data_IF_657287013061
#
_entry.id   IF_657287013061
#
_cell.length_a   1.000
_cell.length_b   1.000
_cell.length_c   1.000
_cell.angle_alpha   90.00
_cell.angle_beta   90.00
_cell.angle_gamma   90.00
#
_symmetry.space_group_name_H-M   'P 1'
#
loop_
_entity.id
_entity.type
_entity.pdbx_description
1 polymer ?
#
# COMPACT_ATOMS: atom_id res chain seq x y z
N UNK A 1 33.54 -0.50 -10.67
CA UNK A 1 32.84 -1.20 -9.03
C UNK A 1 32.21 -2.41 -10.39
N UNK A 2 32.07 -3.57 -9.45
CA UNK A 2 31.00 -4.59 -10.11
C UNK A 2 29.80 -4.37 -10.29
N UNK A 3 28.80 -4.80 -11.10
CA UNK A 3 27.44 -4.37 -11.03
C UNK A 3 26.72 -4.92 -10.39
N UNK A 4 25.65 -4.36 -9.71
CA UNK A 4 24.87 -5.19 -8.10
C UNK A 4 24.16 -6.09 -8.67
N UNK A 5 24.24 -7.13 -8.00
CA UNK A 5 23.46 -8.79 -8.10
C UNK A 5 22.21 -8.25 -7.49
N UNK A 6 20.97 -8.20 -8.23
CA UNK A 6 20.05 -7.81 -7.60
C UNK A 6 18.95 -8.99 -7.25
N UNK A 7 19.34 -9.98 -7.41
CA UNK A 7 18.64 -11.45 -6.58
C UNK A 7 19.74 -11.34 -5.24
N UNK A 8 20.87 -10.91 -5.55
CA UNK A 8 21.27 -11.28 -3.95
C UNK A 8 21.25 -10.30 -3.27
N UNK A 9 20.61 -9.01 -3.64
CA UNK A 9 20.17 -7.95 -2.88
C UNK A 9 18.51 -7.90 -2.32
N UNK A 10 17.69 -8.33 -3.32
CA UNK A 10 16.70 -9.03 -2.84
C UNK A 10 16.25 -10.15 -2.18
N UNK A 11 17.19 -11.64 -2.12
CA UNK A 11 17.27 -12.02 -1.22
C UNK A 11 17.97 -11.92 0.41
N UNK A 12 18.75 -11.38 0.48
CA UNK A 12 19.04 -10.19 1.73
C UNK A 12 17.78 -9.66 2.07
N UNK A 13 17.17 -8.92 1.89
CA UNK A 13 16.00 -8.33 1.96
C UNK A 13 15.08 -9.28 2.33
N UNK A 14 14.67 -10.02 1.68
CA UNK A 14 13.75 -11.38 1.95
C UNK A 14 13.91 -11.64 3.58
N UNK A 15 14.90 -11.91 3.54
CA UNK A 15 15.68 -12.53 5.39
C UNK A 15 15.44 -11.47 5.99
N UNK A 16 14.88 -10.03 5.91
CA UNK A 16 14.96 -9.11 7.08
C UNK A 16 13.63 -8.53 6.65
N UNK A 17 12.45 -9.00 6.91
CA UNK A 17 11.56 -8.62 6.96
C UNK A 17 10.94 -7.55 8.69
N UNK A 18 10.17 -6.19 7.90
CA UNK A 18 9.98 -5.85 9.29
C UNK A 18 8.41 -5.15 9.02
N UNK A 19 7.98 -5.02 10.39
CA UNK A 19 6.33 -4.15 10.17
C UNK A 19 6.64 -2.76 10.19
N UNK A 20 5.99 -1.72 9.33
CA UNK A 20 5.61 -0.59 9.39
C UNK A 20 6.02 0.01 10.90
N UNK A 21 7.11 1.23 10.92
CA UNK A 21 7.69 2.07 11.35
C UNK A 21 8.63 1.07 11.82
N UNK A 22 9.25 -0.21 11.89
CA UNK A 22 10.02 -0.96 12.70
C UNK A 22 11.22 -1.11 11.92
N UNK A 23 11.44 -0.86 10.81
CA UNK A 23 12.50 -1.29 9.77
C UNK A 23 13.64 -0.68 9.92
N UNK A 24 14.06 -1.04 10.96
CA UNK A 24 15.39 -0.33 11.48
C UNK A 24 16.67 -1.37 10.51
N UNK A 25 16.50 -2.38 10.72
CA UNK A 25 17.33 -3.31 9.95
C UNK A 25 17.30 -3.21 8.11
N UNK A 26 16.37 -3.36 7.85
CA UNK A 26 16.08 -2.60 6.67
C UNK A 26 16.32 -1.27 5.81
N UNK A 27 16.17 -0.41 6.95
CA UNK A 27 16.93 1.13 6.67
C UNK A 27 18.50 0.72 6.69
N UNK A 28 19.20 -0.04 7.62
CA UNK A 28 20.58 -0.08 7.45
C UNK A 28 21.41 -0.94 6.47
N UNK A 29 20.41 -1.94 6.05
CA UNK A 29 20.75 -2.44 4.90
C UNK A 29 20.51 -1.60 3.61
N UNK A 30 19.56 -1.09 3.45
CA UNK A 30 19.81 -0.34 2.06
C UNK A 30 20.83 0.82 2.57
N UNK A 31 20.76 1.52 3.76
CA UNK A 31 22.57 2.75 3.33
C UNK A 31 23.39 2.25 3.31
N UNK A 32 24.08 0.82 3.99
CA UNK A 32 25.23 0.14 3.64
C UNK A 32 25.12 -0.46 1.82
N UNK A 33 24.15 -0.32 1.24
CA UNK A 33 24.24 -0.60 -0.10
C UNK A 33 24.12 0.39 -0.96
N UNK A 34 23.83 1.86 -0.48
CA UNK A 34 24.06 2.93 -1.51
C UNK A 34 25.17 3.34 -0.72
N UNK A 35 25.70 3.15 0.22
CA UNK A 35 27.58 3.79 0.55
C UNK A 35 28.26 3.69 -0.46
N UNK A 36 28.20 1.98 -1.06
CA UNK A 36 28.85 1.44 -1.60
C UNK A 36 28.66 2.28 -3.36
N UNK A 37 27.90 2.76 -3.24
CA UNK A 37 27.51 3.51 -4.72
C UNK A 37 28.58 4.87 -4.97
N UNK A 38 28.68 5.11 -6.38
CA UNK A 38 29.81 7.02 -6.30
C UNK A 38 28.56 7.79 -5.39
N UNK A 39 29.16 8.03 -4.75
CA UNK A 39 28.36 9.47 -3.60
C UNK A 39 28.57 10.75 -3.88
N UNK A 40 29.58 10.98 -4.70
CA UNK A 40 29.75 13.18 -5.32
C UNK A 40 28.40 13.05 -5.55
N UNK A 41 27.46 12.38 -5.83
CA UNK A 41 25.87 13.60 -6.26
C UNK A 41 24.94 12.55 -5.46
N UNK A 42 25.24 12.10 -4.08
CA UNK A 42 23.96 11.83 -3.72
C UNK A 42 24.25 12.14 -2.50
N UNK A 43 22.93 12.99 -1.75
CA UNK A 43 22.49 13.38 -0.66
C UNK A 43 21.19 12.27 0.14
N UNK A 44 21.65 11.96 1.16
CA UNK A 44 20.46 11.12 1.86
C UNK A 44 19.83 11.93 3.47
N UNK A 45 18.78 11.85 3.63
CA UNK A 45 17.60 12.43 4.71
C UNK A 45 17.15 11.12 5.19
N UNK A 46 17.06 11.21 6.58
CA UNK A 46 16.25 10.14 7.05
C UNK A 46 15.06 10.42 7.87
N UNK A 47 14.28 9.65 7.70
CA UNK A 47 12.91 10.23 8.32
C UNK A 47 12.21 9.12 9.02
N UNK A 48 12.59 8.92 10.37
CA UNK A 48 12.27 7.52 11.32
C UNK A 48 12.62 6.44 10.24
N UNK A 49 12.14 4.95 9.92
CA UNK A 49 12.76 4.31 9.52
C UNK A 49 12.95 4.02 7.79
N UNK A 50 12.38 5.44 7.47
CA UNK A 50 12.69 5.48 6.01
C UNK A 50 13.84 6.56 5.59
N UNK A 51 13.98 6.46 4.15
CA UNK A 51 15.17 7.11 3.53
C UNK A 51 14.18 8.17 2.20
N UNK A 52 14.59 9.27 2.44
CA UNK A 52 14.81 10.22 0.90
C UNK A 52 16.28 10.50 0.57
N UNK A 53 16.38 9.78 -0.68
CA UNK A 53 18.08 9.92 -1.55
C UNK A 53 17.80 10.44 -2.73
N UNK A 54 18.36 11.41 -2.72
CA UNK A 54 18.89 12.67 -4.29
C UNK A 54 20.05 12.33 -4.70
N UNK A 55 19.67 12.27 -5.95
CA UNK A 55 20.81 12.45 -7.03
C UNK A 55 21.08 13.72 -7.42
N UNK A 56 21.67 14.42 -6.96
CA UNK A 56 22.01 15.78 -7.73
C UNK A 56 22.11 15.75 -9.00
N UNK A 57 21.58 16.45 -9.74
CA UNK A 57 21.77 16.63 -11.34
C UNK A 57 22.12 17.43 -11.70
N UNK A 58 22.36 17.45 -13.08
CA UNK A 58 24.44 18.40 -13.63
C UNK A 58 23.74 19.48 -13.99
N UNK A 59 22.82 19.83 -14.04
CA UNK A 59 21.57 20.99 -14.70
C UNK A 59 20.59 21.36 -14.23
N UNK A 60 20.22 21.03 -12.98
CA UNK A 60 18.79 20.28 -12.89
C UNK A 60 17.92 22.07 -12.84
N UNK A 61 16.90 21.62 -13.60
CA UNK A 61 15.39 22.59 -13.56
C UNK A 61 14.09 22.21 -12.78
N UNK A 62 14.25 20.28 -12.39
CA UNK A 62 12.91 20.31 -11.55
C UNK A 62 13.94 18.41 -11.10
N UNK A 63 12.90 18.51 -10.19
CA UNK A 63 12.84 16.85 -9.33
C UNK A 63 12.15 15.73 -9.65
N UNK A 64 13.01 14.68 -10.32
CA UNK A 64 12.07 13.45 -10.75
C UNK A 64 11.86 12.54 -9.10
N UNK A 65 10.55 12.30 -8.46
CA UNK A 65 10.34 11.51 -7.77
C UNK A 65 10.25 10.02 -7.89
N UNK A 66 11.32 9.10 -7.78
CA UNK A 66 10.41 7.54 -7.76
C UNK A 66 10.41 7.06 -6.24
N UNK A 67 9.01 6.59 -6.19
CA UNK A 67 8.44 5.96 -4.77
C UNK A 67 9.19 4.64 -4.45
N UNK A 68 9.41 3.80 -3.52
CA UNK A 68 9.40 2.35 -2.84
C UNK A 68 8.78 2.49 -1.52
N UNK A 69 7.99 1.31 -1.38
CA UNK A 69 8.19 0.91 0.31
C UNK A 69 8.55 -0.21 0.58
N UNK A 70 9.30 0.19 1.74
CA UNK A 70 10.01 -0.47 2.93
C UNK A 70 9.42 -1.95 4.00
N UNK A 71 8.50 -2.08 3.86
CA UNK A 71 7.66 -2.23 5.41
C UNK A 71 7.52 -3.73 4.68
N UNK A 72 7.31 -4.74 5.44
CA UNK A 72 6.84 -6.03 5.12
C UNK A 72 5.38 -6.55 6.23
N UNK A 73 4.66 -7.69 5.83
CA UNK A 73 3.76 -7.85 6.71
C UNK A 73 3.44 -8.85 7.63
N UNK A 74 2.58 -9.41 8.68
CA UNK A 74 3.00 -10.05 10.07
C UNK A 74 2.46 -11.53 9.42
N UNK A 75 2.90 -11.85 8.24
CA UNK A 75 2.26 -13.20 7.57
C UNK A 75 3.46 -14.45 7.82
N UNK A 76 3.23 -15.26 8.62
CA UNK A 76 3.96 -16.43 8.61
C UNK A 76 4.70 -17.16 7.04
N UNK A 77 5.36 -17.19 6.80
CA UNK A 77 6.20 -17.81 5.38
C UNK A 77 5.80 -19.46 5.35
N UNK A 78 5.34 -19.64 4.25
CA UNK A 78 5.23 -21.23 3.67
C UNK A 78 6.23 -21.08 2.39
N UNK A 79 7.20 -20.37 2.05
CA UNK A 79 7.49 -20.71 0.59
C UNK A 79 8.60 -21.50 0.64
N UNK A 80 9.36 -22.27 1.83
CA UNK A 80 9.75 -23.21 1.20
C UNK A 80 11.86 -22.40 0.89
N UNK A 81 11.57 -21.27 0.76
CA UNK A 81 13.29 -20.63 0.15
C UNK A 81 14.35 -20.96 0.32
N UNK A 82 15.52 -21.55 0.18
CA UNK A 82 16.18 -21.50 1.07
C UNK A 82 17.06 -20.00 1.92
N UNK A 83 16.93 -18.84 1.09
CA UNK A 83 16.28 -17.19 2.22
C UNK A 83 14.97 -17.40 2.37
N UNK A 84 14.68 -17.80 3.24
CA UNK A 84 13.43 -17.51 4.02
C UNK A 84 13.48 -16.54 5.40
N UNK A 85 12.68 -15.74 5.53
CA UNK A 85 12.45 -15.08 6.37
C UNK A 85 13.10 -15.29 7.94
N UNK A 86 14.10 -14.41 8.68
CA UNK A 86 14.41 -14.48 9.83
C UNK A 86 13.61 -14.10 10.55
N UNK A 87 12.76 -13.50 10.50
CA UNK A 87 11.87 -13.15 11.31
C UNK A 87 10.85 -13.66 11.36
N UNK A 88 11.43 -14.59 12.38
CA UNK A 88 9.29 -15.33 13.00
C UNK A 88 8.18 -14.81 12.68
N UNK A 89 7.12 -15.05 11.76
CA UNK A 89 5.76 -14.30 11.84
C UNK A 89 5.66 -13.21 10.67
N UNK A 90 6.78 -12.52 10.42
CA UNK A 90 7.00 -11.68 9.14
C UNK A 90 7.25 -11.97 7.96
N UNK A 91 6.71 -11.07 6.60
CA UNK A 91 7.38 -11.92 5.41
C UNK A 91 7.49 -10.70 4.59
N UNK A 92 7.89 -10.48 4.17
CA UNK A 92 7.65 -9.61 2.16
C UNK A 92 6.03 -9.99 1.32
N UNK A 93 5.34 -10.21 1.81
CA UNK A 93 4.44 -11.16 0.60
C UNK A 93 3.43 -10.06 0.13
N UNK A 94 4.07 -8.85 0.39
CA UNK A 94 3.44 -8.00 -1.08
C UNK A 94 4.45 -7.41 -1.81
N UNK A 95 6.06 -8.35 -1.60
CA UNK A 95 7.05 -8.13 -2.63
C UNK A 95 7.39 -6.81 -2.58
N UNK A 96 7.81 -5.98 -1.39
CA UNK A 96 8.52 -4.54 -1.15
C UNK A 96 9.97 -4.79 -0.90
N UNK A 97 10.54 -6.26 -1.19
CA UNK A 97 11.64 -6.38 -1.41
C UNK A 97 12.55 -6.67 -2.59
N UNK A 98 11.30 -6.82 -3.99
CA UNK A 98 11.40 -6.03 -5.38
C UNK A 98 11.61 -4.75 -5.46
N UNK A 99 10.25 -4.30 -5.10
CA UNK A 99 10.58 -3.08 -5.14
C UNK A 99 11.55 -1.85 -4.68
N UNK A 100 12.10 -2.23 -3.27
CA UNK A 100 13.83 -2.05 -2.99
C UNK A 100 14.66 -2.16 -3.80
N UNK A 101 14.67 -3.55 -4.29
CA UNK A 101 16.05 -3.70 -4.72
C UNK A 101 15.97 -3.34 -6.32
N UNK A 102 14.74 -2.83 -7.27
CA UNK A 102 14.29 -2.30 -8.21
C UNK A 102 15.10 -0.78 -7.93
N UNK A 103 14.65 -0.28 -6.88
CA UNK A 103 14.73 1.42 -6.69
C UNK A 103 16.26 1.14 -6.44
N UNK A 104 16.68 0.60 -5.82
CA UNK A 104 18.61 0.48 -5.60
C UNK A 104 19.53 0.25 -7.13
N UNK A 105 18.44 -0.38 -7.46
CA UNK A 105 18.91 -1.05 -9.13
C UNK A 105 19.64 0.28 -9.72
N UNK A 106 17.97 1.10 -9.99
CA UNK A 106 17.58 2.58 -10.62
C UNK A 106 18.99 3.48 -10.03
N UNK A 107 18.62 3.83 -8.66
CA UNK A 107 19.89 4.71 -8.12
C UNK A 107 21.15 4.15 -8.53
N UNK A 108 21.64 3.25 -8.43
CA UNK A 108 22.84 2.76 -8.86
C UNK A 108 23.44 3.53 -9.97
N UNK A 109 22.44 3.01 -11.41
CA UNK A 109 22.64 3.62 -12.44
C UNK A 109 22.54 4.97 -12.78
N UNK A 110 21.62 5.91 -12.18
CA UNK A 110 21.16 6.89 -12.19
C UNK A 110 22.61 7.89 -11.17
N UNK A 111 23.33 7.46 -10.26
CA UNK A 111 24.29 7.81 -9.39
C UNK A 111 26.19 7.39 -10.28
N UNK A 112 26.00 6.26 -11.00
CA UNK A 112 26.96 6.27 -12.14
C UNK A 112 26.72 7.26 -13.42
N UNK A 113 25.74 7.50 -14.04
CA UNK A 113 25.27 8.16 -14.87
C UNK A 113 24.82 9.59 -14.60
N UNK A 114 24.49 10.68 -13.45
CA UNK A 114 23.96 11.63 -13.61
C UNK A 114 23.53 12.34 -14.52
N UNK A 115 21.52 12.14 -14.60
CA UNK A 115 20.56 13.12 -15.98
C UNK A 115 20.82 14.68 -15.38
N UNK A 116 20.07 15.18 -16.29
CA UNK A 116 20.31 16.69 -15.91
C UNK A 116 19.68 16.96 -14.95
N UNK A 117 18.04 16.29 -14.56
CA UNK A 117 17.46 16.58 -13.21
C UNK A 117 17.75 16.48 -12.25
N UNK A 118 17.41 16.79 -11.15
CA UNK A 118 17.75 15.79 -9.78
C UNK A 118 16.83 14.83 -10.10
N UNK A 119 16.93 13.32 -9.31
CA UNK A 119 16.35 12.33 -9.20
C UNK A 119 16.16 12.33 -7.46
N UNK A 120 14.80 12.40 -6.86
CA UNK A 120 14.44 11.60 -5.83
C UNK A 120 14.43 9.94 -5.49
N UNK A 121 14.25 9.28 -4.81
CA UNK A 121 14.57 7.84 -4.40
C UNK A 121 14.14 8.04 -3.20
N UNK A 122 12.52 7.84 -2.92
CA UNK A 122 11.50 7.91 -1.20
C UNK A 122 11.35 6.33 -0.91
N UNK A 123 12.40 5.75 -0.50
CA UNK A 123 12.25 4.51 0.41
C UNK A 123 11.15 4.69 1.86
N UNK A 124 9.97 4.60 1.30
CA UNK A 124 8.94 4.93 2.26
C UNK A 124 8.59 3.90 3.23
N UNK A 125 8.18 4.10 4.26
CA UNK A 125 8.37 2.79 5.60
C UNK A 125 6.70 3.14 6.16
N UNK A 126 6.05 1.74 5.95
CA UNK A 126 4.84 1.51 6.67
C UNK A 126 3.44 1.87 5.80
N UNK A 127 3.92 1.26 4.64
CA UNK A 127 2.62 1.07 3.47
C UNK A 127 1.47 0.35 3.55
N UNK A 128 1.43 -0.83 4.63
CA UNK A 128 1.04 -1.80 5.05
C UNK A 128 0.37 -1.57 6.15
N UNK A 129 0.36 -0.35 6.72
CA UNK A 129 -0.36 0.01 8.07
C UNK A 129 0.82 0.85 9.01
N UNK A 130 0.68 2.12 9.53
CA UNK A 130 -0.62 2.42 10.05
C UNK A 130 -0.43 3.59 8.99
N UNK A 131 0.15 3.48 7.81
CA UNK A 131 0.62 4.65 6.63
C UNK A 131 1.62 5.44 6.77
N UNK A 132 2.26 5.24 5.96
CA UNK A 132 3.88 6.16 6.13
C UNK A 132 3.87 7.58 5.09
N UNK A 133 2.81 7.39 3.80
CA UNK A 133 2.88 8.18 2.99
C UNK A 133 2.46 9.59 3.37
N UNK A 134 1.24 9.83 4.24
CA UNK A 134 0.98 11.17 4.56
C UNK A 134 1.44 11.86 5.95
N UNK A 135 2.46 11.15 6.78
CA UNK A 135 3.48 11.78 7.80
C UNK A 135 4.61 12.11 7.69
N UNK A 136 4.86 11.02 6.05
CA UNK A 136 6.56 11.24 5.50
C UNK A 136 5.85 12.58 4.86
N UNK A 137 5.17 12.71 3.82
CA UNK A 137 5.06 14.11 3.35
C UNK A 137 4.64 15.64 4.13
N UNK A 138 4.27 15.36 5.31
CA UNK A 138 4.18 16.43 6.05
C UNK A 138 5.53 16.55 6.71
N UNK A 139 6.12 15.70 6.43
CA UNK A 139 7.62 16.24 7.73
C UNK A 139 8.41 17.43 6.93
N UNK A 140 9.45 17.76 7.43
CA UNK A 140 10.01 19.22 6.72
C UNK A 140 11.59 18.29 5.72
N UNK A 141 11.84 17.07 5.87
CA UNK A 141 12.67 16.55 5.08
C UNK A 141 12.28 16.22 4.13
N UNK A 142 11.02 15.67 3.46
CA UNK A 142 10.18 15.44 2.39
C UNK A 142 9.98 17.00 2.02
N UNK A 143 9.41 17.84 2.56
CA UNK A 143 8.87 19.12 1.76
C UNK A 143 10.21 20.19 1.29
N UNK A 144 11.38 20.02 1.64
CA UNK A 144 12.34 20.55 1.45
C UNK A 144 13.00 20.04 0.20
N UNK A 145 12.55 18.56 -0.34
CA UNK A 145 12.89 17.91 -1.61
C UNK A 145 11.69 17.52 -2.64
N UNK A 146 10.78 17.69 -2.08
CA UNK A 146 9.15 17.57 -2.69
C UNK A 146 9.32 17.36 -4.22
N UNK A 147 9.35 16.70 -4.75
CA UNK A 147 9.60 16.13 -6.36
C UNK A 147 8.88 17.22 -7.10
N UNK A 148 8.74 17.72 -8.63
CA UNK A 148 7.90 17.83 -9.46
C UNK A 148 7.36 17.35 -10.13
N UNK A 149 7.34 15.77 -10.17
CA UNK A 149 6.53 14.96 -10.75
C UNK A 149 7.56 13.51 -9.76
N UNK A 150 6.11 12.74 -9.84
CA UNK A 150 6.64 11.20 -8.73
C UNK A 150 5.82 10.45 -9.63
N UNK A 151 6.91 9.11 -9.37
CA UNK A 151 6.26 8.03 -10.24
C UNK A 151 6.36 6.31 -9.28
N UNK A 152 5.73 5.59 -9.18
CA UNK A 152 6.14 4.41 -8.24
C UNK A 152 5.56 2.78 -9.33
N UNK A 153 6.45 2.01 -8.79
CA UNK A 153 4.89 0.83 -9.42
C UNK A 153 5.28 -0.16 -8.18
N UNK A 154 4.17 -1.21 -8.31
CA UNK A 154 4.02 -2.50 -7.30
C UNK A 154 3.76 -3.72 -8.38
N UNK A 155 4.65 -4.49 -7.77
CA UNK A 155 4.61 -6.31 -8.00
C UNK A 155 3.35 -6.42 -8.12
N UNK A 156 3.36 -7.37 -9.49
CA UNK A 156 1.59 -7.98 -9.67
C UNK A 156 2.02 -9.65 -10.30
N UNK A 157 1.18 -10.16 -9.62
CA UNK A 157 1.36 -11.85 -9.87
C UNK A 157 0.22 -12.45 -11.03
N UNK A 158 -0.09 -11.54 -11.23
CA UNK A 158 -1.66 -11.59 -11.97
C UNK A 158 -0.69 -11.23 -13.66
N UNK A 159 0.12 -10.80 -14.12
CA UNK A 159 1.34 -10.12 -15.02
C UNK A 159 2.30 -11.31 -15.33
N UNK A 160 2.60 -12.16 -16.66
CA UNK A 160 3.67 -12.05 -16.75
C UNK A 160 5.38 -11.54 -16.19
N UNK A 161 5.59 -12.34 -16.00
CA UNK A 161 7.16 -12.14 -15.29
C UNK A 161 7.87 -10.85 -16.59
N UNK A 162 8.33 -9.62 -15.84
CA UNK A 162 8.68 -8.67 -16.78
C UNK A 162 7.61 -7.73 -17.53
N UNK A 163 6.25 -7.62 -17.55
CA UNK A 163 5.54 -6.98 -18.30
C UNK A 163 4.87 -6.19 -17.32
N UNK A 164 5.21 -4.96 -17.86
CA UNK A 164 4.46 -3.33 -17.48
C UNK A 164 3.39 -3.43 -17.84
N UNK A 165 1.87 -3.19 -16.07
CA UNK A 165 0.69 -2.90 -16.81
C UNK A 165 0.35 -2.02 -16.10
N UNK A 166 -0.50 -0.89 -16.86
CA UNK A 166 -0.71 0.43 -16.81
C UNK A 166 -2.26 0.79 -17.33
N UNK A 167 -2.81 1.12 -16.36
CA UNK A 167 -3.85 2.17 -16.61
C UNK A 167 -3.96 4.09 -17.05
N UNK A 168 -4.78 4.36 -17.59
CA UNK A 168 -5.38 5.79 -17.35
C UNK A 168 -6.51 5.82 -16.07
N UNK A 169 -6.79 6.69 -15.38
CA UNK A 169 -7.62 6.54 -14.40
C UNK A 169 -7.27 5.78 -13.22
N UNK A 170 -8.13 5.51 -12.24
CA UNK A 170 -7.82 4.78 -10.94
C UNK A 170 -7.25 3.25 -11.51
N UNK A 171 -5.95 3.33 -10.74
CA UNK A 171 -5.57 2.09 -10.30
C UNK A 171 -5.44 1.35 -9.15
N UNK A 172 -5.52 1.80 -8.50
CA UNK A 172 -6.22 0.83 -7.29
C UNK A 172 -6.99 2.35 -6.26
N UNK A 173 -7.93 1.15 -5.76
CA UNK A 173 -9.17 1.65 -5.23
C UNK A 173 -8.76 2.72 -4.32
N UNK A 174 -9.75 3.26 -3.29
CA UNK A 174 -9.92 4.23 -2.22
C UNK A 174 -10.13 2.89 -1.06
N UNK A 175 -9.60 2.43 -0.22
CA UNK A 175 -9.62 1.97 1.05
C UNK A 175 -9.91 2.44 2.21
N UNK A 176 -10.77 2.35 3.68
CA UNK A 176 -10.86 1.92 4.48
C UNK A 176 -10.66 1.44 5.50
N UNK A 177 -9.83 0.96 6.39
CA UNK A 177 -10.98 0.15 7.55
C UNK A 177 -12.49 0.76 8.50
N UNK A 178 -12.86 -0.81 8.98
CA UNK A 178 -13.94 -0.45 9.77
C UNK A 178 -14.00 -0.96 10.95
N UNK A 179 -13.99 -0.15 12.26
CA UNK A 179 -14.06 -0.73 13.63
C UNK A 179 -15.16 -0.19 14.16
N UNK A 180 -16.18 -0.66 14.72
CA UNK A 180 -17.22 -0.06 15.30
C UNK A 180 -17.39 -1.16 17.02
N UNK A 181 -17.81 -0.37 17.66
CA UNK A 181 -17.55 -1.27 19.10
C UNK A 181 -18.84 -0.70 19.49
N UNK A 182 -19.98 -1.51 19.94
CA UNK A 182 -21.06 -1.38 20.96
C UNK A 182 -20.94 -1.39 22.19
N UNK A 183 -21.56 -0.93 23.22
CA UNK A 183 -21.42 -0.66 24.26
C UNK A 183 -22.94 -0.74 24.92
N UNK A 184 -23.39 -1.31 25.76
CA UNK A 184 -24.52 -2.00 26.45
C UNK A 184 -24.64 -2.16 27.61
N UNK A 185 -25.66 -2.63 28.25
CA UNK A 185 -25.64 -3.45 30.06
C UNK A 185 -25.98 -4.95 29.77
N UNK A 186 -25.04 -5.67 30.37
CA UNK A 186 -24.89 -6.93 30.33
C UNK A 186 -25.34 -7.64 31.87
N UNK A 187 -25.62 -8.64 31.99
CA UNK A 187 -26.22 -9.53 32.78
C UNK A 187 -26.88 -10.57 32.93
N UNK A 188 -27.39 -11.58 33.76
CA UNK A 188 -27.48 -12.74 33.79
C UNK A 188 -28.50 -13.27 32.45
N UNK A 189 -28.38 -14.33 32.20
CA UNK A 189 -29.12 -14.27 30.58
C UNK A 189 -30.20 -14.93 30.44
N UNK A 190 -31.19 -15.14 31.76
CA UNK A 190 -32.60 -15.14 32.57
C UNK A 190 -33.08 -14.60 32.68
N UNK A 191 -32.48 -13.08 32.36
CA UNK A 191 -33.00 -11.81 32.87
C UNK A 191 -32.98 -10.85 32.05
N UNK A 192 -33.29 -11.04 30.41
CA UNK A 192 -32.55 -10.17 29.37
C UNK A 192 -33.29 -8.60 29.36
N UNK A 193 -34.79 -8.89 30.09
CA UNK A 193 -35.41 -7.30 30.56
C UNK A 193 -34.77 -6.70 30.82
N UNK A 194 -33.67 -6.97 31.98
CA UNK A 194 -32.70 -5.81 32.72
C UNK A 194 -31.55 -5.42 32.22
N UNK A 195 -31.32 -5.74 30.99
CA UNK A 195 -30.09 -5.86 30.05
C UNK A 195 -29.98 -4.90 28.80
N UNK A 196 -28.90 -4.92 28.19
CA UNK A 196 -28.84 -4.10 26.95
C UNK A 196 -28.27 -4.97 25.73
N UNK A 197 -28.60 -5.96 25.35
CA UNK A 197 -27.50 -7.04 24.22
C UNK A 197 -26.67 -6.35 23.04
N UNK A 198 -25.56 -6.62 23.24
CA UNK A 198 -24.44 -5.52 22.26
C UNK A 198 -24.53 -6.67 21.25
N UNK A 199 -24.41 -7.81 21.46
CA UNK A 199 -24.42 -9.20 20.88
C UNK A 199 -25.72 -9.55 19.62
N UNK A 200 -26.78 -8.91 20.05
CA UNK A 200 -27.74 -9.24 18.85
C UNK A 200 -27.60 -7.45 18.16
N UNK A 201 -26.78 -6.47 18.88
CA UNK A 201 -27.29 -5.39 18.31
C UNK A 201 -26.34 -5.53 17.33
N UNK A 202 -24.97 -5.54 17.72
CA UNK A 202 -24.49 -5.85 16.78
C UNK A 202 -24.52 -6.99 15.42
N UNK A 203 -25.16 -8.22 15.59
CA UNK A 203 -25.64 -9.00 14.78
C UNK A 203 -26.46 -8.07 13.83
N UNK A 204 -27.72 -7.72 13.86
CA UNK A 204 -28.64 -6.90 13.54
C UNK A 204 -28.04 -5.46 12.48
N UNK A 205 -26.88 -5.31 13.36
CA UNK A 205 -25.79 -4.04 12.35
C UNK A 205 -25.29 -4.61 11.49
N UNK A 206 -24.80 -5.65 11.41
CA UNK A 206 -24.19 -6.42 10.09
C UNK A 206 -25.18 -6.91 9.32
N UNK A 207 -26.17 -7.39 9.53
CA UNK A 207 -27.43 -7.98 8.30
C UNK A 207 -27.89 -6.50 7.73
N UNK A 208 -27.98 -5.59 8.47
CA UNK A 208 -28.86 -4.07 8.09
C UNK A 208 -27.88 -2.68 6.91
N UNK A 209 -26.17 -3.35 7.16
CA UNK A 209 -25.16 -2.68 6.50
C UNK A 209 -25.12 -3.36 4.79
N UNK A 210 -25.71 -4.38 5.00
CA UNK A 210 -25.25 -5.69 3.38
C UNK A 210 -25.98 -4.65 2.38
N UNK A 211 -27.20 -4.10 2.84
CA UNK A 211 -27.95 -3.45 1.95
C UNK A 211 -27.52 -2.02 1.53
N UNK A 212 -26.21 -1.56 2.03
CA UNK A 212 -25.85 0.03 1.43
C UNK A 212 -25.25 -0.23 -0.12
N UNK A 213 -24.61 -1.24 0.15
CA UNK A 213 -24.01 -1.20 -1.65
C UNK A 213 -25.16 -1.89 -2.01
N UNK A 214 -26.06 -2.51 -1.76
CA UNK A 214 -27.18 -3.30 -2.71
C UNK A 214 -28.22 -2.05 -2.95
N UNK A 215 -28.59 -0.86 -2.57
CA UNK A 215 -29.63 0.04 -2.36
C UNK A 215 -28.93 1.27 -2.41
N UNK A 216 -27.62 1.89 -2.33
CA UNK A 216 -27.37 3.14 -1.96
C UNK A 216 -26.50 3.41 -2.62
N UNK A 217 -25.50 2.71 -3.27
CA UNK A 217 -24.37 2.95 -4.01
C UNK A 217 -25.11 2.54 -5.88
N UNK A 218 -24.83 3.38 -6.89
CA UNK A 218 -24.97 3.34 -8.05
C UNK A 218 -24.78 2.04 -8.78
N UNK A 219 -25.17 1.07 -9.64
CA UNK A 219 -24.85 0.11 -10.11
C UNK A 219 -23.67 -0.04 -11.14
N UNK A 220 -23.64 1.44 -11.11
CA UNK A 220 -22.31 1.81 -12.63
C UNK A 220 -21.16 1.82 -11.74
N UNK A 221 -21.04 1.91 -10.25
CA UNK A 221 -20.14 2.53 -9.44
C UNK A 221 -19.48 1.23 -8.74
N UNK A 222 -18.07 0.63 -8.50
CA UNK A 222 -17.58 -0.69 -8.06
C UNK A 222 -17.50 -0.03 -6.27
N UNK A 223 -18.47 -0.83 -5.70
CA UNK A 223 -17.79 -0.77 -4.07
C UNK A 223 -17.37 -2.06 -3.66
N UNK A 224 -17.41 -2.25 -2.64
CA UNK A 224 -17.27 -3.38 -1.40
C UNK A 224 -17.39 -3.14 -0.32
N UNK A 225 -17.90 -3.74 0.69
CA UNK A 225 -18.26 -3.29 2.25
C UNK A 225 -18.45 -4.60 2.54
N UNK A 226 -16.86 -5.12 3.27
CA UNK A 226 -17.28 -6.71 4.16
C UNK A 226 -17.01 -6.38 5.31
N UNK A 227 -17.55 -6.68 6.31
CA UNK A 227 -17.47 -8.00 7.49
C UNK A 227 -16.55 -8.99 7.66
N UNK A 228 -15.20 -8.71 8.42
CA UNK A 228 -14.47 -10.36 8.29
C UNK A 228 -14.50 -10.81 9.76
N UNK A 229 -14.69 -9.76 10.65
CA UNK A 229 -14.67 -10.39 12.05
C UNK A 229 -15.87 -9.94 13.00
N UNK A 230 -16.48 -10.27 13.71
CA UNK A 230 -17.06 -10.13 15.02
C UNK A 230 -16.92 -10.29 16.36
N UNK A 231 -16.87 -10.20 17.57
CA UNK A 231 -16.52 -11.04 18.52
C UNK A 231 -17.50 -9.91 19.30
N UNK A 232 -17.67 -10.67 21.16
CA UNK A 232 -18.79 -10.20 21.49
C UNK A 232 -19.45 -11.05 23.14
N UNK A 233 -19.20 -10.87 24.06
CA UNK A 233 -19.84 -11.73 25.26
C UNK A 233 -18.43 -12.49 25.76
N UNK A 234 -18.59 -13.10 26.60
CA UNK A 234 -17.72 -13.90 27.78
C UNK A 234 -18.15 -15.10 28.17
N UNK A 235 -19.44 -15.67 28.20
CA UNK A 235 -20.03 -17.02 28.82
C UNK A 235 -21.05 -17.18 27.87
N UNK A 236 -21.78 -18.41 27.86
CA UNK A 236 -22.88 -18.42 27.26
C UNK A 236 -24.30 -18.58 28.18
N UNK A 237 -24.04 -17.92 29.31
CA UNK A 237 -25.18 -17.59 30.55
C UNK A 237 -25.07 -16.59 30.76
N UNK A 238 -24.61 -15.47 30.03
CA UNK A 238 -24.14 -14.06 30.31
C UNK A 238 -24.35 -12.74 29.43
N UNK A 239 -25.59 -12.12 29.30
CA UNK A 239 -25.22 -11.27 28.03
C UNK A 239 -24.21 -10.11 28.08
N UNK A 240 -24.07 -10.16 26.93
CA UNK A 240 -22.77 -8.94 26.38
C UNK A 240 -22.97 -7.46 26.31
N UNK A 241 -22.00 -6.88 27.63
CA UNK A 241 -22.38 -5.82 27.33
C UNK A 241 -21.27 -5.36 26.56
N UNK A 242 -20.37 -5.83 26.03
CA UNK A 242 -19.76 -5.22 24.73
C UNK A 242 -19.57 -6.55 23.22
N UNK A 243 -20.40 -5.62 22.15
CA UNK A 243 -19.66 -6.16 21.04
C UNK A 243 -18.70 -5.88 20.46
N UNK A 244 -17.57 -5.76 19.27
CA UNK A 244 -16.88 -5.37 18.50
C UNK A 244 -17.10 -6.51 17.21
N UNK A 245 -16.93 -4.90 16.28
CA UNK A 245 -17.61 -5.62 14.23
C UNK A 245 -16.10 -4.72 13.78
N UNK A 246 -15.29 -5.73 13.22
CA UNK A 246 -14.41 -5.16 12.48
C UNK A 246 -14.49 -6.23 10.37
N UNK A 247 -14.33 -4.59 9.82
CA UNK A 247 -14.42 -4.99 8.63
C UNK A 247 -13.78 -3.52 7.16
N UNK A 248 -13.57 -3.92 6.37
CA UNK A 248 -13.34 -3.14 5.24
C UNK A 248 -14.24 -2.54 3.99
N UNK A 249 -13.95 -1.08 3.77
CA UNK A 249 -14.68 -0.48 2.54
C UNK A 249 -13.54 -0.45 1.51
N UNK A 250 -13.78 -0.44 0.26
CA UNK A 250 -13.21 -0.62 -1.00
C UNK A 250 -14.27 0.22 -2.04
N UNK A 251 -13.86 1.55 -2.60
CA UNK A 251 -14.48 2.40 -3.31
C UNK A 251 -13.57 2.81 -5.06
N UNK A 252 -14.20 2.91 -6.09
CA UNK A 252 -13.41 3.33 -6.91
C UNK A 252 -13.53 5.19 -7.25
N UNK A 253 -14.27 5.29 -6.39
CA UNK A 253 -14.66 7.33 -6.25
C UNK A 253 -14.85 7.35 -4.84
N UNK A 254 -14.40 8.63 -4.69
CA UNK A 254 -14.55 9.71 -3.18
C UNK A 254 -16.05 9.48 -2.61
N UNK A 255 -16.71 10.04 -3.94
CA UNK A 255 -18.31 10.23 -3.33
C UNK A 255 -19.02 9.15 -2.93
N UNK A 256 -18.89 7.64 -4.09
CA UNK A 256 -19.06 6.68 -3.24
C UNK A 256 -18.01 6.26 -1.89
N UNK A 257 -17.09 6.45 -1.44
CA UNK A 257 -17.10 6.09 -0.27
C UNK A 257 -18.08 6.90 1.03
N UNK A 258 -17.74 7.94 0.66
CA UNK A 258 -18.39 9.11 1.57
C UNK A 258 -19.84 8.63 1.67
N UNK A 259 -20.73 8.48 0.32
CA UNK A 259 -21.95 7.99 0.69
C UNK A 259 -22.05 6.71 1.81
N UNK A 260 -20.98 5.90 1.18
CA UNK A 260 -21.12 4.39 2.20
C UNK A 260 -20.73 4.62 3.73
N UNK A 261 -20.10 5.27 3.87
CA UNK A 261 -19.49 6.40 5.95
C UNK A 261 -20.47 6.90 6.02
N UNK A 262 -21.55 7.88 5.79
CA UNK A 262 -22.32 8.15 6.15
C UNK A 262 -23.25 7.37 6.27
N UNK A 263 -23.99 6.41 5.11
CA UNK A 263 -24.82 5.36 5.72
C UNK A 263 -24.78 4.66 6.84
N UNK A 264 -23.04 4.03 6.53
CA UNK A 264 -22.74 3.07 8.42
C UNK A 264 -22.93 3.99 9.31
N UNK A 265 -22.87 5.78 9.56
CA UNK A 265 -23.12 5.93 10.68
C UNK A 265 -24.98 6.42 11.22
N UNK A 266 -25.40 6.46 9.94
CA UNK A 266 -26.70 6.52 10.22
C UNK A 266 -27.39 4.83 10.62
N UNK A 267 -26.93 3.73 10.24
CA UNK A 267 -27.26 2.65 10.47
C UNK A 267 -26.66 2.17 12.33
N UNK A 268 -25.25 2.64 12.46
CA UNK A 268 -25.19 3.01 14.16
C UNK A 268 -25.93 3.91 14.72
N UNK A 269 -26.41 4.51 14.23
CA UNK A 269 -27.24 5.74 15.30
C UNK A 269 -28.78 4.89 15.60
N UNK A 270 -29.23 4.02 14.45
CA UNK A 270 -30.62 3.60 14.43
C UNK A 270 -30.31 2.45 15.68
N UNK A 271 -29.06 1.66 15.39
CA UNK A 271 -28.93 0.49 15.87
C UNK A 271 -28.64 0.77 17.58
N UNK A 272 -28.00 1.91 18.13
CA UNK A 272 -27.90 2.61 19.09
C UNK A 272 -29.34 2.64 20.03
N UNK A 273 -30.34 3.50 18.94
CA UNK A 273 -32.01 3.80 19.19
C UNK A 273 -32.53 2.48 19.31
N UNK A 274 -32.47 1.35 18.35
CA UNK A 274 -32.80 0.59 18.71
C UNK A 274 -32.82 -0.62 19.86
N UNK A 275 -31.25 -0.43 20.34
CA UNK A 275 -30.72 -1.66 21.06
C UNK A 275 -30.56 -1.14 22.86
N UNK A 276 -30.65 0.59 22.73
CA UNK A 276 -30.50 0.88 24.18
C UNK A 276 -28.91 1.30 24.22
N UNK A 277 -28.35 1.06 23.22
CA UNK A 277 -26.81 0.74 23.23
C UNK A 277 -25.70 2.21 22.95
N UNK A 278 -24.89 1.99 23.30
CA UNK A 278 -23.67 3.13 23.04
C UNK A 278 -22.72 2.59 21.68
N UNK A 279 -22.29 3.53 20.86
CA UNK A 279 -21.40 2.75 20.03
C UNK A 279 -19.82 4.02 19.82
N UNK A 280 -18.88 3.31 19.61
CA UNK A 280 -18.03 4.11 18.98
C UNK A 280 -17.50 3.37 17.71
N UNK A 281 -17.24 4.49 16.77
CA UNK A 281 -16.75 4.19 15.23
C UNK A 281 -15.30 4.41 15.20
N UNK A 282 -14.32 4.01 14.52
CA UNK A 282 -13.00 3.70 13.96
C UNK A 282 -12.35 3.87 12.51
N UNK A 283 -12.54 4.71 11.69
CA UNK A 283 -12.29 4.06 10.46
C UNK A 283 -10.81 3.86 10.00
N UNK A 284 -9.88 3.54 10.95
CA UNK A 284 -8.38 3.44 10.72
C UNK A 284 -7.58 3.85 9.71
N UNK A 285 -6.88 2.76 9.29
CA UNK A 285 -6.14 3.62 7.79
C UNK A 285 -6.65 3.67 6.73
N UNK A 286 -6.95 4.56 6.09
CA UNK A 286 -7.97 4.93 5.11
C UNK A 286 -7.01 5.13 3.74
N UNK A 287 -7.14 5.11 2.45
CA UNK A 287 -6.04 5.07 1.48
C UNK A 287 -6.85 5.95 0.03
N UNK A 288 -6.39 6.97 0.11
CA UNK A 288 -6.59 7.14 -1.00
C UNK A 288 -6.37 6.44 -2.58
N UNK A 289 -7.49 7.02 -3.59
CA UNK A 289 -7.37 6.15 -4.62
C UNK A 289 -5.73 6.61 -4.98
N UNK A 290 -5.64 5.40 -6.47
CA UNK A 290 -4.09 5.72 -7.06
C UNK A 290 -4.87 6.12 -8.59
N UNK A 291 -5.11 7.36 -8.83
CA UNK A 291 -5.23 7.81 -10.37
C UNK A 291 -4.27 8.04 -10.75
N UNK A 292 -4.07 7.49 -11.74
CA UNK A 292 -2.87 7.97 -13.74
C UNK A 292 -3.88 9.00 -14.03
N UNK A 293 -3.33 10.41 -13.98
CA UNK A 293 -3.62 11.02 -15.34
C UNK A 293 -3.26 10.94 -16.38
N UNK A 294 -3.82 10.46 -17.65
CA UNK A 294 -3.92 10.22 -18.79
C UNK A 294 -2.29 11.18 -19.68
N UNK A 295 -2.13 12.82 -19.12
CA UNK A 295 -1.21 13.60 -18.78
C UNK A 295 0.53 13.07 -18.59
N UNK A 296 0.27 12.18 -17.84
CA UNK A 296 1.38 11.78 -17.60
C UNK A 296 1.66 9.88 -17.81
N UNK A 297 0.57 9.30 -17.42
CA UNK A 297 0.41 7.54 -18.01
C UNK A 297 0.45 7.33 -19.22
N UNK A 298 0.13 8.23 -20.64
CA UNK A 298 0.20 8.42 -21.73
C UNK A 298 1.68 8.30 -22.59
N UNK A 299 2.43 9.31 -21.74
CA UNK A 299 4.07 9.31 -22.19
C UNK A 299 4.80 8.50 -22.05
N UNK A 300 4.21 7.62 -20.77
CA UNK A 300 4.82 5.96 -20.04
C UNK A 300 4.45 5.36 -21.08
N UNK A 301 3.20 4.91 -21.41
CA UNK A 301 2.86 3.95 -22.41
C UNK A 301 3.70 3.98 -23.74
N UNK A 302 3.56 5.52 -24.06
CA UNK A 302 4.20 6.03 -25.91
C UNK A 302 6.24 5.16 -25.22
N UNK A 303 6.77 5.58 -23.88
CA UNK A 303 7.99 5.18 -23.96
C UNK A 303 8.17 3.80 -23.86
N UNK A 304 7.32 3.13 -23.20
CA UNK A 304 7.21 1.32 -23.44
C UNK A 304 7.22 1.20 -24.33
N UNK A 305 6.33 1.34 -24.96
CA UNK A 305 6.03 0.71 -26.65
C UNK A 305 7.73 1.51 -27.54
N UNK A 306 8.05 2.37 -27.50
CA UNK A 306 9.36 3.33 -28.01
C UNK A 306 10.45 1.90 -28.01
N UNK A 307 10.52 1.48 -26.50
CA UNK A 307 11.79 0.75 -26.12
C UNK A 307 11.33 -0.39 -26.23
N UNK A 308 10.56 -0.69 -26.79
CA UNK A 308 9.96 -2.30 -26.72
C UNK A 308 10.07 -3.03 -25.25
N UNK A 309 9.27 -2.80 -24.50
CA UNK A 309 9.20 -3.03 -23.20
C UNK A 309 7.78 -3.69 -23.54
N UNK A 310 7.20 -4.80 -22.78
CA UNK A 310 6.01 -5.35 -23.27
C UNK A 310 5.46 -4.79 -21.99
N UNK A 311 4.25 -4.28 -22.43
CA UNK A 311 3.40 -3.67 -21.98
C UNK A 311 1.59 -4.09 -21.89
N UNK A 312 0.72 -4.07 -21.22
CA UNK A 312 -0.57 -4.17 -21.06
C UNK A 312 -1.18 -3.01 -20.52
N UNK A 313 -2.45 -2.66 -21.31
CA UNK A 313 -3.33 -1.76 -20.57
C UNK A 313 -4.39 -2.50 -19.77
N UNK A 314 -4.50 -2.84 -18.30
CA UNK A 314 -4.87 -3.43 -16.89
C UNK A 314 -6.20 -2.74 -16.85
N UNK A 315 -7.04 -3.12 -16.19
CA UNK A 315 -8.44 -3.14 -15.04
C UNK A 315 -7.72 -1.98 -13.90
N UNK A 316 -8.69 -1.91 -13.58
CA UNK A 316 -9.04 -0.98 -12.36
C UNK A 316 -8.23 -2.40 -10.80
N UNK A 317 -7.82 -2.23 -9.66
CA UNK A 317 -7.86 -3.33 -8.73
C UNK A 317 -8.39 -2.40 -8.07
N UNK A 318 -9.03 -3.25 -6.79
CA UNK A 318 -9.54 -3.11 -5.75
C UNK A 318 -8.71 -2.99 -4.46
N UNK A 319 -7.38 -3.21 -4.47
CA UNK A 319 -6.50 -3.27 -3.79
C UNK A 319 -5.92 -1.71 -2.94
N UNK A 320 -6.12 -1.59 -1.89
CA UNK A 320 -5.36 -0.40 -1.53
C UNK A 320 -3.64 -0.01 -1.41
N UNK A 321 -3.45 1.83 -1.64
CA UNK A 321 -2.06 1.87 -1.69
C UNK A 321 -1.77 2.95 -1.19
N UNK A 322 -1.01 3.55 -0.30
CA UNK A 322 -1.03 4.55 0.08
C UNK A 322 -0.33 5.86 -0.55
N UNK A 323 0.52 5.59 -1.91
CA UNK A 323 0.80 6.57 -2.75
C UNK A 323 -0.06 7.08 -3.50
N UNK A 324 -1.55 6.97 -3.44
CA UNK A 324 -2.40 7.72 -3.85
C UNK A 324 -2.52 9.36 -3.39
N UNK A 325 -1.64 9.42 -2.22
CA UNK A 325 -1.56 10.60 -1.30
C UNK A 325 -0.76 11.82 -2.08
N UNK A 326 0.75 10.70 -2.44
CA UNK A 326 0.94 11.66 -2.79
C UNK A 326 0.70 12.16 -4.37
N UNK A 327 0.03 10.92 -5.45
CA UNK A 327 -0.52 11.91 -6.43
C UNK A 327 -1.68 12.78 -6.16
N UNK A 328 -2.06 13.43 -5.03
CA UNK A 328 -3.24 13.66 -4.55
C UNK A 328 -2.81 15.54 -4.77
N UNK A 329 -1.38 15.34 -4.39
CA UNK A 329 0.12 16.75 -4.37
C UNK A 329 0.43 16.79 -5.56
N UNK A 330 0.89 15.68 -6.05
CA UNK A 330 2.22 15.59 -7.16
C UNK A 330 2.17 15.18 -8.25
N UNK A 331 1.90 16.01 -9.75
CA UNK A 331 1.73 15.44 -10.81
C UNK A 331 2.68 13.78 -10.99
N UNK A 332 1.92 12.63 -11.39
CA UNK A 332 2.47 11.64 -11.13
C UNK A 332 1.77 10.05 -11.64
N UNK A 333 2.10 9.06 -11.47
CA UNK A 333 1.31 7.90 -12.22
C UNK A 333 1.71 6.88 -11.25
N UNK A 334 1.44 5.69 -11.42
CA UNK A 334 1.79 3.93 -10.94
C UNK A 334 1.68 2.98 -12.10
N UNK A 335 2.32 1.80 -11.82
CA UNK A 335 1.74 0.58 -12.35
C UNK A 335 2.53 -0.15 -12.08
N UNK A 336 1.78 -1.17 -12.49
CA UNK A 336 2.44 -2.85 -11.99
C UNK A 336 3.33 -3.43 -12.88
N UNK A 337 4.10 -4.35 -12.33
CA UNK A 337 5.27 -5.06 -12.85
C UNK A 337 4.79 -6.25 -12.41
N UNK A 338 4.96 -7.01 -13.74
CA UNK A 338 4.65 -8.54 -13.75
C UNK A 338 5.65 -9.53 -12.93
N UNK A 339 5.39 -10.17 -12.17
CA UNK A 339 5.80 -11.31 -11.41
C UNK A 339 6.12 -12.43 -11.33
N UNK A 340 4.95 -13.27 -12.98
CA UNK A 340 4.67 -14.24 -13.04
C UNK A 340 3.81 -14.85 -12.18
N UNK A 341 3.08 -15.89 -12.84
CA UNK A 341 1.75 -16.99 -11.82
C UNK A 341 2.68 -17.22 -10.69
N UNK A 342 2.16 -16.48 -9.94
CA UNK A 342 1.95 -17.35 -8.14
C UNK A 342 1.21 -17.21 -7.29
N UNK A 343 1.42 -17.53 -5.81
CA UNK A 343 0.27 -17.13 -4.83
C UNK A 343 -0.36 -15.90 -4.91
N UNK A 344 -0.88 -15.11 -4.42
CA UNK A 344 -1.78 -13.99 -4.68
C UNK A 344 -0.96 -13.17 -3.25
N UNK A 345 -0.66 -11.83 -3.63
CA UNK A 345 -0.20 -10.84 -2.75
C UNK A 345 -0.74 -10.94 -1.32
N UNK A 346 0.27 -10.96 -0.58
CA UNK A 346 -0.08 -11.38 1.58
C UNK A 346 -0.33 -13.00 1.54
N UNK A 347 0.25 -14.03 0.39
CA UNK A 347 0.15 -15.23 0.61
C UNK A 347 1.12 -15.87 0.83
N UNK A 348 0.88 -16.44 2.40
CA UNK A 348 2.91 -17.11 2.96
C UNK A 348 3.02 -18.22 1.56
N UNK A 349 2.89 -18.61 0.86
CA UNK A 349 3.29 -18.74 -0.33
C UNK A 349 3.88 -17.76 -1.33
N UNK A 350 3.50 -17.00 -1.58
CA UNK A 350 4.18 -15.77 -2.40
C UNK A 350 5.47 -16.04 -2.73
N UNK A 351 5.17 -16.48 -4.46
CA UNK A 351 7.03 -16.48 -4.79
C UNK A 351 7.57 -15.94 -6.04
N UNK A 352 7.37 -14.61 -6.09
CA UNK A 352 7.57 -13.94 -7.40
C UNK A 352 8.92 -14.53 -8.68
N UNK A 353 8.48 -14.00 -9.42
CA UNK A 353 9.94 -14.25 -10.30
C UNK A 353 10.92 -13.92 -10.43
N UNK A 354 11.71 -13.99 -9.87
CA UNK A 354 13.42 -12.61 -9.83
C UNK A 354 13.79 -12.65 -11.63
N UNK A 355 13.22 -13.02 -12.10
CA UNK A 355 13.89 -12.57 -14.01
C UNK A 355 12.79 -11.25 -14.10
N UNK A 356 11.47 -10.91 -13.02
CA UNK A 356 11.56 -9.26 -13.22
C UNK A 356 12.01 -8.27 -12.60
N UNK A 357 13.11 -8.01 -11.83
CA UNK A 357 14.22 -7.58 -10.79
C UNK A 357 14.63 -7.07 -12.38
N UNK A 358 15.65 -7.64 -12.94
CA UNK A 358 16.32 -6.51 -14.27
C UNK A 358 15.48 -5.98 -14.90
N UNK A 359 14.42 -6.48 -15.00
CA UNK A 359 13.35 -5.70 -16.34
C UNK A 359 12.91 -4.76 -15.66
N UNK A 360 12.48 -4.43 -14.28
CA UNK A 360 12.07 -3.75 -13.42
C UNK A 360 13.29 -2.33 -13.25
N UNK A 361 14.35 -2.72 -13.14
CA UNK A 361 15.44 -1.98 -12.77
C UNK A 361 15.64 -1.18 -14.20
N UNK A 362 15.62 -1.65 -15.47
CA UNK A 362 15.51 -1.25 -16.77
C UNK A 362 14.55 -0.09 -17.36
N UNK A 363 13.51 -0.87 -16.95
CA UNK A 363 11.92 0.42 -17.27
C UNK A 363 12.16 1.25 -16.05
N UNK A 364 12.30 1.43 -14.88
CA UNK A 364 12.82 2.54 -14.12
C UNK A 364 13.67 3.53 -14.04
N UNK A 365 14.84 2.81 -14.33
CA UNK A 365 16.13 3.85 -14.92
C UNK A 365 15.83 4.53 -16.29
N UNK A 366 15.88 3.80 -17.07
CA UNK A 366 15.45 4.56 -18.59
C UNK A 366 14.21 5.18 -18.50
N UNK A 367 13.49 5.30 -17.74
CA UNK A 367 12.27 6.34 -17.88
C UNK A 367 12.84 7.36 -17.23
N UNK A 368 13.21 7.42 -16.12
CA UNK A 368 14.22 8.64 -15.77
C UNK A 368 15.00 9.14 -16.97
N UNK A 369 15.99 8.34 -17.28
CA UNK A 369 17.00 8.81 -18.17
C UNK A 369 16.60 9.65 -19.47
N UNK A 370 15.34 9.70 -19.83
CA UNK A 370 14.59 10.21 -21.15
C UNK A 370 13.94 11.04 -20.70
N UNK A 371 13.41 11.39 -19.16
CA UNK A 371 12.82 12.70 -18.41
C UNK A 371 11.52 12.56 -19.41
N UNK A 372 10.69 13.16 -18.67
CA UNK A 372 9.33 13.15 -19.22
C UNK A 372 9.00 14.80 -19.54
#
# INVERSE_FOLDING_TARGET
MLAMDYRAVRRALHQIPEIGFEEVETQAFLLDQIRRMPQERIQIKKWKTGLLVRVEGTNPSRTIGFRTDIDALPVRENTGYPFQSQHEGKMHACGHDFHMTIALGALEQIAQNPIKDHVLFIFQPAEEGPGGAVPMMASGAFQEWKPDFIFALHVSPEFPAGTVAVREGILFANTSELFIDFYGKGGHAAYPHLTYDTLVAACHFVVGIQSIVARRVSPLNSAVLTIGKMSGGTKQNIIAEHARVEGTIRTLDQETMALIKDDIERQVKATEIAYHCRSRIDYGANYYQVYNHKKYEQPFVDFCARKAFPYIICDAAMTGEDFGYFLKEIPGFMFWLGVGKTAGLHSSDFKPDESALEQGVRVVSSFIEEGI
#
